data_IF_890757061382
#
_entry.id   IF_890757061382
#
_cell.length_a   1.000
_cell.length_b   1.000
_cell.length_c   1.000
_cell.angle_alpha   90.00
_cell.angle_beta   90.00
_cell.angle_gamma   90.00
#
_symmetry.space_group_name_H-M   'P 1'
#
loop_
_entity.id
_entity.type
_entity.pdbx_description
1 polymer ?
#
# COMPACT_ATOMS: atom_id res chain seq x y z
N UNK A 1 -20.26 -10.82 71.30
CA UNK A 1 -19.20 -11.08 70.32
C UNK A 1 -19.76 -12.47 69.09
N UNK A 2 -19.73 -11.76 68.38
CA UNK A 2 -19.96 -12.63 66.85
C UNK A 2 -19.05 -12.28 65.65
N UNK A 3 -17.69 -12.49 65.54
CA UNK A 3 -16.84 -11.63 64.57
C UNK A 3 -17.59 -12.41 62.89
N UNK A 4 -17.85 -11.83 62.36
CA UNK A 4 -17.61 -12.31 61.02
C UNK A 4 -16.51 -12.46 60.13
N UNK A 5 -16.18 -13.68 59.64
CA UNK A 5 -15.32 -14.65 58.75
C UNK A 5 -15.05 -13.52 57.67
N UNK A 6 -14.05 -12.95 57.13
CA UNK A 6 -13.98 -12.43 55.71
C UNK A 6 -13.02 -13.85 54.70
N UNK A 7 -13.36 -14.14 54.07
CA UNK A 7 -13.29 -14.98 53.13
C UNK A 7 -12.32 -13.87 52.41
N UNK A 8 -11.20 -14.88 51.83
CA UNK A 8 -9.86 -13.46 50.93
C UNK A 8 -10.65 -13.86 49.46
N UNK A 9 -10.57 -12.65 48.64
CA UNK A 9 -10.78 -12.69 47.46
C UNK A 9 -10.52 -13.08 46.79
N UNK A 10 -10.77 -13.75 45.60
CA UNK A 10 -10.47 -14.93 44.65
C UNK A 10 -9.41 -14.52 43.75
N UNK A 11 -8.44 -15.55 43.47
CA UNK A 11 -7.44 -15.84 43.03
C UNK A 11 -6.97 -15.44 41.60
N UNK A 12 -8.70 -14.95 40.67
CA UNK A 12 -8.93 -14.83 39.29
C UNK A 12 -8.92 -13.72 38.56
N UNK A 13 -8.80 -12.46 39.91
CA UNK A 13 -8.54 -11.28 39.13
C UNK A 13 -7.28 -10.66 38.81
N UNK A 14 -6.01 -11.60 39.02
CA UNK A 14 -4.83 -11.12 39.50
C UNK A 14 -4.19 -11.28 38.00
N UNK A 15 -4.70 -12.27 37.38
CA UNK A 15 -4.44 -12.87 36.21
C UNK A 15 -4.53 -11.89 34.84
N UNK A 16 -5.63 -11.00 35.09
CA UNK A 16 -5.77 -10.48 33.71
C UNK A 16 -4.79 -8.72 33.84
N UNK A 17 -4.59 -8.44 34.59
CA UNK A 17 -3.36 -7.23 34.55
C UNK A 17 -2.14 -7.14 34.15
N UNK A 18 -1.78 -8.54 34.35
CA UNK A 18 -0.94 -9.05 33.72
C UNK A 18 -0.53 -9.26 32.27
N UNK A 19 -1.44 -9.83 31.66
CA UNK A 19 -1.71 -10.12 30.11
C UNK A 19 -1.76 -8.71 29.77
N UNK A 20 -2.32 -7.80 30.13
CA UNK A 20 -2.64 -6.44 29.79
C UNK A 20 -1.43 -5.63 29.09
N UNK A 21 -0.10 -5.41 30.55
CA UNK A 21 0.78 -5.22 30.50
C UNK A 21 2.18 -4.79 29.20
N UNK A 22 1.91 -6.10 28.58
CA UNK A 22 2.56 -6.43 27.04
C UNK A 22 1.82 -6.15 26.22
N UNK A 23 1.06 -5.35 25.82
CA UNK A 23 0.30 -4.85 24.83
C UNK A 23 -0.19 -3.85 25.34
N UNK A 24 0.69 -2.61 25.03
CA UNK A 24 0.44 -1.49 25.06
C UNK A 24 -0.08 -0.85 23.72
N UNK A 25 -0.94 -1.29 23.12
CA UNK A 25 -1.65 -1.17 22.00
C UNK A 25 -2.23 0.34 21.59
N UNK A 26 -1.92 1.45 21.65
CA UNK A 26 -2.26 2.44 21.34
C UNK A 26 -3.29 2.64 20.53
N UNK A 27 -4.37 2.56 20.94
CA UNK A 27 -5.67 2.45 20.61
C UNK A 27 -5.87 3.85 19.34
N UNK A 28 -5.22 4.73 19.46
CA UNK A 28 -5.19 6.05 19.34
C UNK A 28 -4.20 5.78 17.41
N UNK A 29 -3.21 4.82 17.52
CA UNK A 29 -2.66 5.01 16.18
C UNK A 29 -3.08 4.31 14.88
N UNK A 30 -3.89 5.46 14.41
CA UNK A 30 -4.57 4.74 12.80
C UNK A 30 -3.33 4.34 12.13
N UNK A 31 -3.26 3.45 11.39
CA UNK A 31 -2.50 2.64 10.09
C UNK A 31 -2.25 4.25 9.20
N UNK A 32 -1.37 4.26 8.94
CA UNK A 32 -0.78 5.13 7.98
C UNK A 32 -0.72 4.60 6.48
N UNK A 33 -1.32 4.75 5.80
CA UNK A 33 -1.43 4.11 4.18
C UNK A 33 -1.15 5.21 3.36
N UNK A 34 -0.14 4.89 2.09
CA UNK A 34 0.10 5.56 1.16
C UNK A 34 -0.67 5.08 -0.26
N UNK A 35 -1.38 5.57 -1.13
CA UNK A 35 -1.61 5.15 -2.44
C UNK A 35 -1.10 5.51 -3.38
N UNK A 36 -0.50 5.59 -4.58
CA UNK A 36 0.70 5.51 -5.29
C UNK A 36 0.15 4.94 -6.64
N UNK A 37 0.19 6.06 -7.82
CA UNK A 37 -0.15 5.49 -9.31
C UNK A 37 0.98 5.70 -10.48
N UNK A 38 1.49 4.66 -10.98
CA UNK A 38 2.57 5.03 -11.96
C UNK A 38 2.33 4.80 -13.48
N UNK A 39 3.06 4.26 -13.92
CA UNK A 39 2.45 4.16 -15.45
C UNK A 39 1.76 2.88 -15.93
N UNK A 40 0.31 3.20 -15.82
CA UNK A 40 -1.03 2.47 -16.14
C UNK A 40 -2.35 3.46 -16.68
N UNK A 41 -3.14 2.55 -16.44
CA UNK A 41 -4.72 2.97 -16.85
C UNK A 41 -5.73 3.31 -15.79
N UNK A 42 -4.81 3.16 -14.32
CA UNK A 42 -5.18 3.46 -12.50
C UNK A 42 -6.96 3.01 -12.32
N UNK A 43 -6.99 1.27 -13.18
CA UNK A 43 -8.47 0.99 -12.95
C UNK A 43 -8.48 0.59 -11.62
N UNK A 44 -7.26 0.06 -10.82
CA UNK A 44 -7.47 -0.57 -9.84
C UNK A 44 -7.52 0.77 -8.39
N UNK A 45 -6.83 1.87 -8.49
CA UNK A 45 -7.48 2.69 -8.18
C UNK A 45 -8.94 3.20 -8.25
N UNK A 46 -9.69 2.80 -8.70
CA UNK A 46 -10.75 3.13 -9.53
C UNK A 46 -11.62 2.35 -8.82
N UNK A 47 -10.98 0.89 -8.88
CA UNK A 47 -11.90 -0.29 -7.77
C UNK A 47 -11.88 -0.20 -6.03
N UNK A 48 -10.78 0.65 -5.90
CA UNK A 48 -10.11 1.32 -4.06
C UNK A 48 -10.95 1.95 -4.09
N UNK A 49 -11.78 2.99 -4.99
CA UNK A 49 -12.79 4.19 -4.28
C UNK A 49 -14.00 3.61 -4.70
N UNK A 50 -14.25 2.44 -5.71
CA UNK A 50 -15.71 2.09 -5.79
C UNK A 50 -15.91 1.01 -3.74
N UNK A 51 -14.87 -0.06 -3.55
CA UNK A 51 -15.25 -0.45 -2.34
C UNK A 51 -14.90 0.46 -1.36
N UNK A 52 -14.86 2.10 -1.36
CA UNK A 52 -14.80 3.26 -0.08
C UNK A 52 -16.52 2.98 -0.45
N UNK A 53 -17.22 3.05 -1.06
CA UNK A 53 -18.98 3.16 -0.77
C UNK A 53 -19.45 2.35 0.31
N UNK A 54 -18.65 1.19 0.02
CA UNK A 54 -19.28 -0.19 1.06
C UNK A 54 -18.14 -0.01 2.79
N UNK A 55 -16.78 0.29 2.49
CA UNK A 55 -15.86 0.73 3.59
C UNK A 55 -15.65 1.86 4.39
N UNK A 56 -15.83 2.78 3.87
CA UNK A 56 -15.65 4.11 4.14
C UNK A 56 -15.64 4.49 5.40
N UNK A 57 -16.85 3.89 6.19
CA UNK A 57 -16.80 4.49 7.47
C UNK A 57 -15.83 4.05 8.66
N UNK A 58 -15.55 2.95 8.21
CA UNK A 58 -14.79 2.07 9.03
C UNK A 58 -13.31 1.87 8.74
N UNK A 59 -12.98 1.98 7.49
CA UNK A 59 -11.73 2.45 7.37
C UNK A 59 -11.22 3.65 7.67
N UNK A 60 -12.12 4.68 7.91
CA UNK A 60 -11.35 6.36 7.98
C UNK A 60 -11.57 6.50 9.04
N UNK A 61 -11.61 5.37 10.43
CA UNK A 61 -11.62 4.92 11.54
C UNK A 61 -10.64 4.36 12.06
N UNK A 62 -9.80 3.80 10.88
CA UNK A 62 -8.74 3.18 11.64
C UNK A 62 -7.17 3.22 10.44
N UNK A 63 -7.84 4.29 9.59
CA UNK A 63 -6.84 4.65 8.73
C UNK A 63 -6.46 6.44 8.02
N UNK A 64 -5.41 6.65 8.62
CA UNK A 64 -4.64 7.77 8.16
C UNK A 64 -4.13 7.55 6.63
N UNK A 65 -4.86 8.03 5.59
CA UNK A 65 -4.61 8.16 4.09
C UNK A 65 -3.59 9.08 4.20
N UNK A 66 -1.96 9.08 4.05
CA UNK A 66 -0.55 10.00 4.07
C UNK A 66 -0.54 10.63 3.28
N UNK A 67 -1.21 9.48 2.20
CA UNK A 67 -0.75 10.30 0.52
C UNK A 67 -1.73 9.20 -0.21
N UNK A 68 -2.60 10.07 -0.59
CA UNK A 68 -3.55 8.88 -1.91
C UNK A 68 -4.28 10.09 -2.51
N UNK A 69 -3.58 10.54 -3.96
CA UNK A 69 -3.94 11.50 -4.48
C UNK A 69 -5.48 11.24 -5.31
N UNK A 70 -5.98 10.56 -5.61
CA UNK A 70 -6.94 9.97 -5.54
C UNK A 70 -8.19 10.82 -4.60
N UNK A 71 -7.86 10.58 -3.45
CA UNK A 71 -9.01 11.28 -2.21
C UNK A 71 -8.59 12.28 -1.83
N UNK A 72 -7.19 12.94 -1.88
CA UNK A 72 -6.76 13.78 -1.24
C UNK A 72 -5.94 14.59 -1.85
N UNK A 73 -5.43 16.24 -1.85
CA UNK A 73 -4.50 17.00 -2.23
C UNK A 73 -3.11 16.24 -1.82
N UNK A 74 -1.87 16.16 -2.57
CA UNK A 74 -0.74 16.71 -1.89
C UNK A 74 -0.27 17.43 -1.34
N UNK A 75 -0.35 17.44 0.49
CA UNK A 75 0.11 19.16 0.67
C UNK A 75 1.51 18.93 1.78
N UNK A 76 2.49 19.57 0.48
CA UNK A 76 3.89 19.40 1.29
C UNK A 76 4.65 19.31 0.34
N UNK A 77 4.27 18.46 -1.24
CA UNK A 77 5.49 17.62 -1.69
C UNK A 77 6.09 16.57 -1.10
N UNK A 78 6.36 16.35 0.23
CA UNK A 78 7.11 15.59 0.85
C UNK A 78 6.40 14.23 1.15
N UNK A 79 7.00 12.90 0.62
CA UNK A 79 6.42 12.08 1.41
C UNK A 79 6.84 11.63 2.80
N UNK A 80 5.59 11.44 4.30
CA UNK A 80 5.37 11.05 4.76
C UNK A 80 5.72 9.57 5.76
N UNK A 81 6.38 9.11 6.62
CA UNK A 81 6.76 7.70 6.88
C UNK A 81 5.13 7.12 6.75
N UNK A 82 5.15 5.96 6.43
CA UNK A 82 4.07 5.11 5.92
C UNK A 82 4.10 3.10 6.54
N UNK A 83 3.08 2.78 7.07
CA UNK A 83 3.05 1.54 7.46
C UNK A 83 3.08 0.74 6.29
N UNK A 84 2.16 1.46 5.65
CA UNK A 84 1.56 0.41 4.35
C UNK A 84 1.80 1.26 3.01
N UNK A 85 2.26 0.98 2.08
CA UNK A 85 1.95 1.34 0.88
C UNK A 85 2.05 0.43 -0.18
N UNK A 86 0.27 1.24 -0.95
CA UNK A 86 -0.13 0.17 -2.32
C UNK A 86 0.32 1.21 -3.29
N UNK A 87 1.03 0.17 -4.60
CA UNK A 87 1.83 1.08 -5.55
C UNK A 87 0.82 0.17 -6.88
N UNK A 88 -0.09 1.10 -7.60
CA UNK A 88 -0.07 0.57 -9.30
C UNK A 88 1.08 1.10 -9.72
N UNK A 89 0.66 0.23 -10.92
CA UNK A 89 1.87 1.11 -12.37
C UNK A 89 3.13 0.29 -12.24
N UNK A 90 3.60 0.23 -13.73
CA UNK A 90 4.90 0.39 -13.90
C UNK A 90 5.46 1.27 -13.83
N UNK A 91 7.56 1.06 -13.98
CA UNK A 91 8.33 2.31 -14.00
C UNK A 91 8.59 2.51 -15.54
N UNK A 92 8.73 3.33 -16.28
CA UNK A 92 8.96 3.45 -17.84
C UNK A 92 9.93 4.95 -17.48
N UNK A 93 10.09 5.85 -16.67
CA UNK A 93 11.14 7.14 -16.37
C UNK A 93 11.60 7.05 -15.18
N UNK A 94 12.94 7.27 -15.48
CA UNK A 94 13.95 7.50 -14.19
C UNK A 94 13.69 7.99 -13.10
N UNK A 95 12.76 9.50 -13.75
CA UNK A 95 12.14 9.71 -12.39
C UNK A 95 11.22 9.24 -11.50
N UNK A 96 10.51 8.31 -12.15
CA UNK A 96 9.09 7.30 -11.76
C UNK A 96 10.25 6.60 -10.51
N UNK A 97 11.43 5.56 -10.94
CA UNK A 97 12.57 5.00 -10.69
C UNK A 97 12.80 5.44 -8.87
N UNK A 98 13.48 6.71 -9.45
CA UNK A 98 13.86 8.15 -7.78
C UNK A 98 12.56 8.03 -6.91
N UNK A 99 11.59 8.45 -7.66
CA UNK A 99 9.79 8.27 -6.86
C UNK A 99 9.92 7.20 -5.73
N UNK A 100 9.58 5.94 -6.87
CA UNK A 100 9.60 4.84 -6.16
C UNK A 100 10.73 4.31 -4.97
N UNK A 101 11.92 4.91 -5.34
CA UNK A 101 12.88 4.39 -4.13
C UNK A 101 12.43 4.83 -3.15
N UNK A 102 11.99 6.27 -2.94
CA UNK A 102 11.88 7.04 -2.40
C UNK A 102 10.54 6.48 -0.89
N UNK A 103 9.69 6.21 -1.71
CA UNK A 103 8.47 5.50 -1.30
C UNK A 103 9.17 4.20 -0.47
N UNK A 104 9.65 2.89 -1.45
CA UNK A 104 10.25 2.32 -0.54
C UNK A 104 11.46 2.49 0.99
N UNK A 105 11.27 3.33 0.42
CA UNK A 105 12.63 4.05 1.79
C UNK A 105 12.05 4.58 3.01
N UNK A 106 10.70 5.12 2.77
CA UNK A 106 9.39 5.70 3.99
C UNK A 106 8.83 4.68 4.11
N UNK A 107 8.55 3.26 3.83
CA UNK A 107 7.53 2.71 3.71
C UNK A 107 7.99 1.24 4.48
N UNK A 108 7.40 0.56 5.51
CA UNK A 108 7.63 0.06 6.37
C UNK A 108 7.59 -1.63 5.50
N UNK A 109 5.95 -1.70 4.68
CA UNK A 109 5.23 -2.72 3.87
C UNK A 109 5.31 -2.19 2.62
N UNK A 110 5.79 -2.41 1.53
CA UNK A 110 5.50 -1.94 -0.11
C UNK A 110 4.53 -2.90 -0.79
N UNK A 111 3.36 -3.12 -1.10
CA UNK A 111 2.33 -3.72 -1.92
C UNK A 111 2.22 -3.34 -2.99
N UNK A 112 2.55 -4.40 -4.26
CA UNK A 112 2.49 -4.26 -5.47
C UNK A 112 0.27 -4.23 -6.23
N UNK A 113 0.38 -3.52 -6.84
CA UNK A 113 -0.78 -3.36 -6.97
C UNK A 113 -0.99 -3.83 -8.70
N UNK A 114 -2.04 -4.61 -8.63
CA UNK A 114 -2.14 -4.61 -10.21
C UNK A 114 -0.76 -5.11 -11.26
N UNK A 115 -1.38 -6.24 -12.29
CA UNK A 115 -0.28 -6.30 -13.47
C UNK A 115 0.33 -5.39 -13.57
N UNK A 116 0.05 -4.37 -13.76
CA UNK A 116 1.07 -3.04 -14.67
C UNK A 116 2.89 -3.38 -13.28
N UNK A 117 1.96 -3.32 -11.68
CA UNK A 117 3.09 -3.50 -10.72
C UNK A 117 3.62 -4.57 -10.39
N UNK A 118 2.87 -5.72 -10.80
CA UNK A 118 3.16 -7.31 -10.79
C UNK A 118 4.45 -7.22 -11.34
N UNK A 119 3.70 -7.75 -12.76
CA UNK A 119 4.40 -8.28 -13.66
C UNK A 119 4.95 -7.36 -14.69
N UNK A 120 4.42 -5.98 -15.18
CA UNK A 120 4.92 -5.13 -15.63
C UNK A 120 3.75 -4.58 -17.02
N UNK A 121 2.78 -5.30 -17.12
CA UNK A 121 2.17 -5.59 -18.57
C UNK A 121 0.95 -5.09 -17.94
N UNK A 122 -0.13 -4.89 -19.16
CA UNK A 122 0.48 -4.21 -20.44
C UNK A 122 1.10 -2.79 -20.53
N UNK A 123 1.52 -2.03 -19.91
CA UNK A 123 2.74 -1.04 -19.86
C UNK A 123 3.82 -0.99 -20.36
N UNK A 124 4.52 -2.32 -20.40
CA UNK A 124 5.73 -3.17 -20.83
C UNK A 124 5.85 -3.71 -22.17
N UNK A 125 4.38 -3.80 -22.71
CA UNK A 125 4.39 -4.47 -24.28
C UNK A 125 5.71 -4.04 -24.72
N UNK A 126 6.21 -2.42 -25.23
CA UNK A 126 7.24 -1.75 -25.87
C UNK A 126 8.44 -2.38 -25.70
N UNK A 127 8.90 -3.16 -24.35
CA UNK A 127 9.93 -4.42 -24.14
C UNK A 127 10.18 -5.45 -24.87
N UNK A 128 9.29 -5.77 -25.93
CA UNK A 128 9.46 -6.48 -27.05
C UNK A 128 9.26 -6.21 -28.13
N UNK A 129 9.28 -5.42 -28.71
CA UNK A 129 9.04 -4.51 -29.70
C UNK A 129 10.70 -4.77 -30.90
N UNK A 130 10.81 -4.82 -31.98
CA UNK A 130 11.49 -5.26 -33.09
C UNK A 130 12.78 -4.22 -33.11
N UNK A 131 13.55 -3.86 -33.41
CA UNK A 131 14.41 -2.67 -33.62
C UNK A 131 14.14 -1.28 -34.25
N UNK A 132 13.16 -1.98 -35.34
CA UNK A 132 12.34 -0.86 -36.30
C UNK A 132 11.07 -0.05 -35.66
N UNK A 133 10.59 -1.09 -34.97
CA UNK A 133 9.02 -0.46 -34.12
C UNK A 133 10.08 0.52 -32.66
N UNK A 134 11.07 0.44 -32.65
CA UNK A 134 11.99 0.94 -31.25
C UNK A 134 12.26 2.03 -32.09
N UNK A 135 12.84 2.21 -33.16
CA UNK A 135 13.45 3.51 -33.60
C UNK A 135 11.61 4.42 -34.36
N UNK A 136 11.06 3.89 -34.61
CA UNK A 136 9.70 4.67 -34.55
C UNK A 136 9.18 5.49 -33.07
N UNK A 137 9.40 4.54 -32.73
CA UNK A 137 8.66 5.48 -30.91
C UNK A 137 10.04 6.14 -30.31
N UNK A 138 10.97 6.17 -30.27
CA UNK A 138 12.33 6.86 -30.10
C UNK A 138 11.93 8.40 -29.94
N UNK A 139 11.39 8.76 -30.78
CA UNK A 139 11.17 10.29 -30.92
C UNK A 139 10.08 10.38 -29.40
N UNK A 140 8.99 9.79 -29.13
CA UNK A 140 8.48 9.55 -28.13
C UNK A 140 9.24 9.15 -27.04
N UNK A 141 9.78 8.55 -26.66
CA UNK A 141 10.77 8.15 -25.41
C UNK A 141 11.85 9.57 -25.08
N UNK A 142 12.59 9.86 -26.40
CA UNK A 142 13.26 10.91 -26.02
C UNK A 142 12.31 12.19 -25.43
N UNK A 143 11.25 12.35 -25.87
CA UNK A 143 10.32 13.68 -25.78
C UNK A 143 10.36 13.82 -24.54
N UNK A 144 9.30 12.54 -23.76
CA UNK A 144 9.10 12.11 -22.43
C UNK A 144 9.97 11.64 -21.36
N UNK A 145 11.15 11.52 -21.75
CA UNK A 145 12.85 11.18 -20.85
C UNK A 145 11.55 9.66 -20.49
N UNK A 146 11.38 8.82 -21.52
CA UNK A 146 11.26 7.32 -20.83
C UNK A 146 12.55 6.74 -20.77
N UNK A 147 12.70 5.58 -20.26
CA UNK A 147 13.75 4.74 -19.72
C UNK A 147 13.60 4.22 -21.27
N UNK A 148 14.47 3.36 -21.79
CA UNK A 148 14.11 2.17 -22.95
C UNK A 148 12.94 0.73 -22.74
N UNK A 149 13.16 0.39 -21.58
CA UNK A 149 12.50 -0.57 -20.86
C UNK A 149 11.36 -0.09 -19.78
N UNK A 150 10.13 -0.43 -20.05
CA UNK A 150 9.82 -0.77 -18.69
C UNK A 150 9.79 -1.58 -17.72
N UNK A 151 9.70 -0.88 -16.36
CA UNK A 151 9.72 -2.38 -15.09
C UNK A 151 9.24 -2.37 -14.13
N UNK A 152 8.26 -3.82 -13.66
CA UNK A 152 7.94 -3.86 -12.95
C UNK A 152 8.39 -3.31 -11.47
N UNK A 153 7.84 -3.49 -9.98
CA UNK A 153 8.07 -2.93 -9.00
C UNK A 153 9.39 -3.49 -8.57
N UNK A 154 9.34 -5.06 -8.44
CA UNK A 154 10.23 -5.90 -7.99
C UNK A 154 11.60 -5.67 -8.80
N UNK A 155 11.47 -5.41 -10.06
CA UNK A 155 12.88 -4.79 -11.05
C UNK A 155 14.02 -3.80 -9.98
N UNK A 156 12.73 -2.87 -9.21
CA UNK A 156 13.39 -1.62 -8.97
C UNK A 156 13.68 -1.82 -7.39
N UNK A 157 12.47 -1.83 -6.47
CA UNK A 157 12.73 -2.13 -5.23
C UNK A 157 12.68 -3.04 -4.83
N UNK A 158 12.57 -3.71 -3.16
CA UNK A 158 12.11 -4.99 -2.24
C UNK A 158 10.42 -4.73 -2.57
N UNK A 159 10.07 -5.50 -3.12
CA UNK A 159 7.96 -5.45 -2.84
C UNK A 159 8.03 -6.42 -1.55
N UNK A 160 6.72 -6.41 -0.41
CA UNK A 160 7.12 -7.45 0.25
C UNK A 160 5.73 -8.36 -0.07
N UNK A 161 4.60 -7.61 -0.62
CA UNK A 161 3.32 -8.20 -1.22
C UNK A 161 2.63 -8.23 -2.41
N UNK A 162 2.24 -9.16 -2.80
CA UNK A 162 1.50 -8.60 -4.36
C UNK A 162 -0.09 -8.67 -4.40
N UNK A 163 -0.78 -7.96 -5.11
CA UNK A 163 -2.11 -7.96 -5.20
C UNK A 163 -2.31 -8.03 -6.66
N UNK A 164 -2.09 -9.58 -7.26
CA UNK A 164 -2.32 -9.65 -8.48
C UNK A 164 -3.97 -8.95 -9.23
N UNK A 165 -3.80 -9.16 -10.78
CA UNK A 165 -5.38 -8.68 -11.65
C UNK A 165 -5.17 -7.44 -12.55
N UNK A 166 -5.78 -7.55 -13.71
CA UNK A 166 -6.20 -6.06 -14.57
C UNK A 166 -7.62 -5.91 -14.71
N UNK A 167 -8.12 -5.21 -13.56
CA UNK A 167 -7.57 -4.18 -12.42
C UNK A 167 -7.56 -5.21 -11.03
N UNK A 168 -6.46 -4.80 -10.15
CA UNK A 168 -6.48 -5.86 -9.03
C UNK A 168 -7.36 -6.75 -8.22
N UNK A 169 -7.01 -8.17 -8.01
CA UNK A 169 -8.16 -8.96 -7.29
C UNK A 169 -8.62 -8.40 -6.10
N UNK A 170 -10.04 -8.07 -6.27
CA UNK A 170 -10.91 -7.49 -5.18
C UNK A 170 -10.75 -8.27 -3.99
N UNK A 171 -10.87 -9.50 -3.64
CA UNK A 171 -11.02 -10.57 -2.75
C UNK A 171 -9.50 -10.75 -2.11
N UNK A 172 -8.54 -10.26 -2.54
CA UNK A 172 -7.19 -9.93 -2.45
C UNK A 172 -6.93 -9.25 -2.16
N UNK A 173 -7.03 -8.23 -1.95
CA UNK A 173 -7.45 -6.69 -1.77
C UNK A 173 -7.71 -6.57 -0.27
N UNK A 174 -9.56 -7.08 -0.36
CA UNK A 174 -9.77 -6.88 0.83
C UNK A 174 -9.31 -7.60 2.28
N UNK A 175 -8.61 -9.14 1.92
CA UNK A 175 -7.71 -9.57 2.53
C UNK A 175 -6.39 -9.04 3.01
N UNK A 176 -5.90 -8.30 2.40
CA UNK A 176 -4.54 -7.30 3.15
C UNK A 176 -5.40 -6.44 3.75
N UNK A 177 -5.92 -5.47 3.11
CA UNK A 177 -6.97 -4.56 4.05
C UNK A 177 -6.67 -5.20 5.48
N UNK A 178 -7.99 -6.20 5.83
CA UNK A 178 -8.03 -7.15 6.96
C UNK A 178 -6.88 -7.36 7.29
N UNK A 179 -5.81 -8.14 7.13
CA UNK A 179 -4.53 -8.44 7.50
C UNK A 179 -3.41 -7.31 7.97
N UNK A 180 -3.55 -5.96 7.57
CA UNK A 180 -2.97 -4.76 8.20
C UNK A 180 -3.90 -4.02 8.74
N UNK A 181 -5.14 -3.87 9.10
CA UNK A 181 -6.00 -3.06 9.83
C UNK A 181 -5.95 -4.10 11.22
N UNK A 182 -5.85 -5.07 11.08
CA UNK A 182 -5.98 -5.93 12.47
C UNK A 182 -4.93 -5.60 13.35
N UNK A 183 -3.68 -5.37 12.70
CA UNK A 183 -1.95 -5.41 13.20
C UNK A 183 -2.03 -4.05 14.06
N UNK A 184 -3.10 -2.96 13.59
CA UNK A 184 -2.85 -1.63 13.48
C UNK A 184 -3.69 -1.31 15.20
#
# INVERSE_FOLDING_TARGET
>A
MGALKLLPPNRQFITSFIKMSIYNINMDKKLRVGWFSFTCCEDSTILFIELLNQHYQDWLKKIDFVHARALRRETNGELQKMDVAFVEGAISSDRQEEKLKKIREKTNILIAVGSCACVGSPSNQRNFFNRENLDEIKPILDKFKYKEKVLKLSEVVKVDELIPGCPMNEEIFLRMMEKYLEIS
#
